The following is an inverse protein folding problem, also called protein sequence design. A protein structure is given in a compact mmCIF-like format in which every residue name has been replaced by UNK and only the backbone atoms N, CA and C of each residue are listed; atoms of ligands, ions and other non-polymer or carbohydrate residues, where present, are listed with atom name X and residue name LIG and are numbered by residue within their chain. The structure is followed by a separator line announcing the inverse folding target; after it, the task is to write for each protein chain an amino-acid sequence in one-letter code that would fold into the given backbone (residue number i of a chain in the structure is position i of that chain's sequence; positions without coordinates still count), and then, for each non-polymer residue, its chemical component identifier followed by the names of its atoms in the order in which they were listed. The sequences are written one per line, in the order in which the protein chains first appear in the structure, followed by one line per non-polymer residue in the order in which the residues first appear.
data_IF_820375546325
#
_entry.id   IF_820375546325
#
_cell.length_a   1.000
_cell.length_b   1.000
_cell.length_c   1.000
_cell.angle_alpha   90.00
_cell.angle_beta   90.00
_cell.angle_gamma   90.00
#
_symmetry.space_group_name_H-M   'P 1'
#
loop_
_entity.id
_entity.type
_entity.pdbx_description
1 polymer ?
#
# COMPACT_ATOMS: atom_id res chain seq x y z
N UNK A 1 -4.16 25.14 13.41
CA UNK A 1 -3.74 26.81 13.77
C UNK A 1 -3.97 27.87 12.43
N UNK A 2 -3.80 28.84 12.89
CA UNK A 2 -3.98 30.04 11.47
C UNK A 2 -2.90 31.43 12.36
N UNK A 3 -2.39 31.80 11.39
CA UNK A 3 -1.01 32.82 11.98
C UNK A 3 -1.44 33.79 11.13
N UNK A 4 -1.11 35.05 11.24
CA UNK A 4 -1.80 36.62 10.71
C UNK A 4 -0.47 37.45 10.83
N UNK A 5 0.66 36.69 10.81
CA UNK A 5 1.69 37.91 11.13
C UNK A 5 2.08 39.22 10.48
N UNK A 6 1.66 39.48 9.46
CA UNK A 6 1.29 40.78 8.97
C UNK A 6 -0.32 40.81 8.31
N UNK A 7 -0.81 41.97 7.74
CA UNK A 7 -1.90 42.20 7.35
C UNK A 7 -2.28 41.53 6.12
N UNK A 8 -1.00 41.05 5.12
CA UNK A 8 -0.64 40.49 3.99
C UNK A 8 -0.36 39.48 4.14
N UNK A 9 -0.13 38.55 5.40
CA UNK A 9 0.64 37.40 5.52
C UNK A 9 -0.32 36.24 6.24
N UNK A 10 -0.61 35.39 5.43
CA UNK A 10 -1.04 34.48 6.32
C UNK A 10 -0.74 33.07 6.33
N UNK A 11 -0.76 32.16 7.03
CA UNK A 11 -0.07 30.72 7.66
C UNK A 11 -1.13 29.97 8.27
N UNK A 12 -1.64 28.84 7.75
CA UNK A 12 -1.98 27.99 8.24
C UNK A 12 -1.92 26.57 8.17
N UNK A 13 -1.28 26.26 9.60
CA UNK A 13 -1.39 24.62 10.11
C UNK A 13 -2.31 23.83 10.51
N UNK A 14 -2.47 22.67 9.75
CA UNK A 14 -3.46 21.80 10.25
C UNK A 14 -3.11 20.45 10.17
N UNK A 15 -3.28 19.88 11.20
CA UNK A 15 -2.92 18.40 11.83
C UNK A 15 -4.15 17.46 12.34
N UNK A 16 -4.39 16.70 11.19
CA UNK A 16 -5.43 15.31 10.92
C UNK A 16 -4.97 14.18 10.75
N UNK A 17 -6.08 13.60 10.97
CA UNK A 17 -6.20 11.69 11.50
C UNK A 17 -7.35 11.26 10.86
N UNK A 18 -7.43 10.51 10.18
CA UNK A 18 -8.59 9.53 9.51
C UNK A 18 -8.30 8.40 9.67
N UNK A 19 -9.48 7.56 10.06
CA UNK A 19 -9.62 6.41 10.71
C UNK A 19 -10.94 5.62 9.45
N UNK A 20 -10.28 4.52 8.89
CA UNK A 20 -11.41 4.46 8.08
C UNK A 20 -11.07 2.18 8.18
N UNK A 21 -12.34 2.05 8.48
CA UNK A 21 -12.94 0.76 9.23
C UNK A 21 -13.77 -0.12 7.92
N UNK A 22 -13.51 -1.22 7.58
CA UNK A 22 -13.93 -2.05 6.94
C UNK A 22 -14.12 -1.89 5.18
N UNK A 23 -13.16 -1.35 5.35
CA UNK A 23 -13.28 -0.96 3.49
C UNK A 23 -12.91 -2.18 2.80
N UNK A 24 -13.52 -2.29 1.55
CA UNK A 24 -13.59 -3.24 0.41
C UNK A 24 -12.43 -3.10 -0.27
N UNK A 25 -11.59 -4.19 -0.46
CA UNK A 25 -10.33 -4.02 -1.14
C UNK A 25 -9.92 -5.59 -1.35
N UNK A 26 -9.23 -5.64 -2.51
CA UNK A 26 -8.30 -6.97 -2.59
C UNK A 26 -7.26 -7.83 -1.84
N UNK A 27 -7.49 -9.22 -1.78
CA UNK A 27 -6.41 -9.41 -1.37
C UNK A 27 -4.78 -9.56 -1.99
N UNK A 28 -5.31 -9.66 -3.42
CA UNK A 28 -4.11 -9.66 -4.12
C UNK A 28 -3.40 -10.38 -4.48
N UNK A 29 -3.32 -11.03 -6.04
CA UNK A 29 -2.86 -12.17 -6.47
C UNK A 29 -1.65 -12.84 -5.91
N UNK A 30 -0.23 -11.61 -5.91
CA UNK A 30 0.67 -11.77 -5.16
C UNK A 30 0.28 -12.15 -3.79
N UNK A 31 -0.29 -12.14 -2.61
CA UNK A 31 -0.41 -12.65 -1.53
C UNK A 31 -1.18 -14.24 -1.36
N UNK A 32 -2.08 -14.26 -2.72
CA UNK A 32 -2.88 -14.87 -2.97
C UNK A 32 -1.99 -16.41 -3.12
N UNK A 33 -0.57 -15.83 -4.10
CA UNK A 33 0.24 -17.13 -4.43
C UNK A 33 0.97 -17.55 -3.27
N UNK A 34 1.71 -16.68 -2.51
CA UNK A 34 2.20 -17.07 -1.34
C UNK A 34 1.22 -17.53 0.26
N UNK A 35 0.16 -17.36 -0.34
CA UNK A 35 -0.91 -17.87 0.99
C UNK A 35 -0.96 -19.62 -0.16
N UNK A 36 -1.33 -19.41 -1.35
CA UNK A 36 -1.16 -21.42 -1.62
C UNK A 36 0.18 -21.57 -1.27
N UNK A 37 1.44 -21.09 -1.63
CA UNK A 37 2.54 -21.78 -0.92
C UNK A 37 2.50 -22.46 0.35
N UNK A 38 1.90 -21.11 0.99
CA UNK A 38 1.79 -21.83 2.82
C UNK A 38 1.04 -22.73 3.30
N UNK A 39 -0.03 -22.70 2.62
CA UNK A 39 -1.26 -24.16 2.63
C UNK A 39 -0.43 -25.31 1.77
N UNK A 40 0.30 -25.40 1.25
CA UNK A 40 1.34 -26.94 0.13
C UNK A 40 2.38 -26.76 1.14
N UNK A 41 3.22 -26.48 1.65
CA UNK A 41 4.52 -26.21 2.53
C UNK A 41 3.15 -27.35 3.98
N UNK A 42 2.23 -26.61 4.75
CA UNK A 42 1.54 -27.12 5.89
C UNK A 42 1.16 -28.49 5.29
N UNK A 43 0.26 -28.88 4.25
CA UNK A 43 0.06 -30.08 3.38
C UNK A 43 1.10 -30.91 3.41
N UNK A 44 2.49 -30.97 3.43
CA UNK A 44 3.39 -32.01 2.94
C UNK A 44 3.41 -32.64 1.72
N UNK A 45 3.89 -33.77 1.39
CA UNK A 45 3.72 -34.44 0.34
C UNK A 45 2.63 -35.10 -0.08
N UNK A 46 2.22 -35.84 1.05
CA UNK A 46 0.85 -36.01 0.45
C UNK A 46 -0.49 -35.75 0.28
N UNK A 47 -0.50 -34.35 0.85
CA UNK A 47 -2.22 -33.47 0.14
C UNK A 47 -1.16 -32.69 -0.61
N UNK A 48 -1.73 -32.89 -1.99
CA UNK A 48 -1.76 -31.84 -2.86
C UNK A 48 -2.79 -30.79 -3.08
N UNK A 49 -3.46 -30.38 -2.30
CA UNK A 49 -4.45 -29.40 -2.01
C UNK A 49 -3.50 -27.76 -1.76
N UNK A 50 -3.78 -26.98 -2.27
CA UNK A 50 -3.56 -25.48 -2.22
C UNK A 50 -4.93 -24.43 -1.79
N UNK A 51 -4.33 -23.54 -1.84
CA UNK A 51 -5.35 -22.47 -1.85
C UNK A 51 -6.61 -22.29 -3.37
N UNK A 52 -8.08 -22.82 -2.83
CA UNK A 52 -8.64 -22.87 -3.80
C UNK A 52 -9.12 -21.63 -5.19
N UNK A 53 -8.71 -20.43 -4.40
CA UNK A 53 -8.58 -19.53 -5.35
C UNK A 53 -7.55 -19.58 -6.31
N UNK A 54 -6.44 -20.11 -6.16
CA UNK A 54 -5.18 -20.47 -6.82
C UNK A 54 -5.41 -21.44 -8.09
N UNK A 55 -6.16 -21.60 -8.75
CA UNK A 55 -6.40 -22.89 -10.23
C UNK A 55 -4.63 -23.05 -10.94
N UNK A 56 -4.36 -24.03 -10.99
CA UNK A 56 -3.08 -23.97 -11.56
C UNK A 56 -3.37 -25.79 -12.28
N UNK A 57 -2.48 -25.19 -13.33
CA UNK A 57 -2.28 -26.69 -14.14
C UNK A 57 -1.76 -28.40 -13.34
N UNK A 58 -2.25 -28.74 -13.91
CA UNK A 58 -1.46 -30.51 -13.28
C UNK A 58 0.13 -30.20 -13.77
N UNK A 59 1.04 -30.61 -12.72
CA UNK A 59 2.04 -31.38 -12.76
C UNK A 59 2.50 -31.69 -14.03
N UNK A 60 3.88 -31.95 -14.27
CA UNK A 60 4.37 -32.47 -15.02
C UNK A 60 5.18 -33.81 -14.59
N UNK A 61 4.61 -34.73 -14.38
CA UNK A 61 5.27 -35.63 -13.76
C UNK A 61 6.28 -36.51 -14.71
N UNK A 62 6.67 -36.32 -15.78
CA UNK A 62 7.76 -36.53 -16.91
C UNK A 62 8.76 -36.05 -16.09
N UNK A 63 8.99 -35.10 -15.98
CA UNK A 63 10.14 -34.33 -15.29
C UNK A 63 10.66 -34.52 -14.21
N UNK A 64 11.52 -36.01 -14.39
CA UNK A 64 11.97 -36.43 -12.91
C UNK A 64 12.98 -35.10 -12.46
N UNK A 65 13.37 -34.18 -12.72
CA UNK A 65 14.34 -32.98 -11.98
C UNK A 65 13.29 -32.35 -11.28
N UNK A 66 11.77 -31.83 -11.83
CA UNK A 66 10.86 -31.13 -11.04
C UNK A 66 10.42 -32.15 -9.81
N UNK A 67 9.71 -33.47 -10.25
CA UNK A 67 9.39 -34.40 -9.33
C UNK A 67 10.31 -34.57 -7.88
N UNK A 68 11.81 -34.52 -8.35
CA UNK A 68 12.75 -34.61 -7.41
C UNK A 68 13.03 -33.16 -6.70
N UNK A 69 12.31 -32.23 -6.94
CA UNK A 69 12.66 -30.65 -6.35
C UNK A 69 11.65 -30.51 -5.67
N UNK A 70 10.54 -30.99 -5.57
CA UNK A 70 9.33 -30.96 -5.14
C UNK A 70 9.60 -32.07 -3.88
N UNK A 71 10.22 -33.25 -4.20
CA UNK A 71 10.08 -34.32 -2.79
C UNK A 71 11.28 -33.53 -2.02
N UNK A 72 12.12 -33.20 -2.48
CA UNK A 72 13.12 -32.64 -1.69
C UNK A 72 12.15 -31.16 -0.64
N UNK A 73 11.75 -30.70 -1.53
CA UNK A 73 11.09 -29.41 -0.67
C UNK A 73 9.87 -30.13 0.22
N UNK A 74 9.85 -31.00 0.24
CA UNK A 74 8.93 -31.78 0.98
C UNK A 74 7.25 -31.66 0.48
N UNK A 75 7.10 -31.20 -0.50
CA UNK A 75 5.42 -30.81 -0.77
C UNK A 75 4.93 -31.76 -2.24
N UNK A 76 3.57 -31.86 -2.11
CA UNK A 76 2.80 -32.45 -3.02
C UNK A 76 3.32 -31.70 -4.86
N UNK A 77 3.84 -32.33 -5.73
CA UNK A 77 4.18 -31.83 -6.84
C UNK A 77 2.90 -30.80 -7.80
N UNK A 78 2.81 -29.67 -8.01
CA UNK A 78 1.70 -28.98 -8.71
C UNK A 78 2.45 -28.42 -9.79
N UNK A 79 1.68 -27.70 -10.82
CA UNK A 79 1.94 -27.23 -11.81
C UNK A 79 1.60 -25.79 -12.26
N UNK A 80 1.82 -24.79 -13.16
CA UNK A 80 2.55 -23.35 -13.31
C UNK A 80 0.46 -22.92 -12.77
N UNK A 81 0.74 -21.65 -12.19
CA UNK A 81 -0.74 -21.31 -12.21
C UNK A 81 -1.36 -20.38 -13.27
N UNK A 82 -2.38 -21.22 -13.54
CA UNK A 82 -3.36 -21.21 -14.62
C UNK A 82 -4.30 -19.24 -14.58
N UNK A 83 -5.04 -19.50 -13.44
CA UNK A 83 -5.88 -18.42 -13.21
C UNK A 83 -5.85 -17.97 -11.47
N UNK A 84 -5.60 -16.94 -10.70
CA UNK A 84 -5.90 -16.41 -9.83
C UNK A 84 -7.52 -15.77 -9.65
N UNK A 85 -8.42 -16.42 -9.18
CA UNK A 85 -9.28 -15.84 -8.68
C UNK A 85 -9.39 -14.92 -7.40
N UNK A 86 -9.24 -13.54 -7.44
CA UNK A 86 -9.10 -12.83 -6.58
C UNK A 86 -10.64 -11.56 -6.58
N UNK A 87 -10.73 -12.18 -5.04
CA UNK A 87 -11.53 -11.72 -4.94
C UNK A 87 -11.89 -10.67 -3.76
N UNK A 88 -12.56 -10.00 -3.52
CA UNK A 88 -13.06 -8.95 -2.48
C UNK A 88 -13.21 -9.21 -0.86
N UNK A 89 -12.53 -8.84 -0.33
CA UNK A 89 -12.32 -8.87 0.93
C UNK A 89 -12.70 -7.64 1.78
N UNK A 90 -13.22 -7.60 2.99
CA UNK A 90 -12.91 -6.59 4.45
C UNK A 90 -11.59 -6.41 4.82
N UNK A 91 -11.65 -5.17 4.30
CA UNK A 91 -10.28 -4.77 4.79
C UNK A 91 -10.49 -4.36 6.60
N UNK A 92 -9.28 -4.49 7.34
CA UNK A 92 -9.24 -3.98 8.84
C UNK A 92 -9.16 -2.74 8.67
N UNK A 93 -8.51 -2.08 10.03
CA UNK A 93 -8.40 -0.43 9.93
C UNK A 93 -7.37 0.07 9.00
N UNK A 94 -7.75 1.12 8.69
CA UNK A 94 -6.69 2.16 7.80
C UNK A 94 -6.56 3.26 8.52
N UNK A 95 -5.20 3.19 9.08
CA UNK A 95 -5.07 4.69 9.70
C UNK A 95 -4.11 6.02 8.81
N UNK A 96 -4.67 6.67 8.67
CA UNK A 96 -3.65 7.76 7.73
C UNK A 96 -3.78 9.54 8.54
N UNK A 97 -2.29 9.92 8.90
CA UNK A 97 -2.34 10.80 9.50
C UNK A 97 -1.44 11.77 9.00
N UNK A 98 -1.55 13.07 9.07
CA UNK A 98 -0.61 14.35 8.37
C UNK A 98 -1.01 15.52 8.72
N UNK A 99 -0.09 16.25 8.28
CA UNK A 99 -0.13 17.97 8.33
C UNK A 99 -0.19 18.54 7.16
N UNK A 100 -0.96 19.19 7.16
CA UNK A 100 -0.98 20.77 6.13
C UNK A 100 -0.76 22.07 6.04
N UNK A 101 0.13 22.49 5.62
CA UNK A 101 0.65 23.74 5.64
C UNK A 101 0.30 24.65 4.35
N UNK A 102 -0.33 25.57 4.66
CA UNK A 102 -0.95 26.69 3.73
C UNK A 102 -0.11 28.24 4.05
N UNK A 103 0.38 29.00 3.21
CA UNK A 103 0.72 29.81 3.63
C UNK A 103 0.67 30.52 1.98
N UNK A 104 0.08 31.90 2.63
CA UNK A 104 -0.79 32.83 1.70
C UNK A 104 -0.31 34.67 1.51
N UNK A 105 0.32 34.74 0.98
CA UNK A 105 0.80 36.21 0.57
C UNK A 105 0.52 36.97 -0.46
N UNK A 106 0.16 37.79 -0.13
CA UNK A 106 -0.23 39.34 -0.83
C UNK A 106 0.62 40.47 -0.83
N UNK A 107 1.32 40.87 -2.06
CA UNK A 107 2.08 41.72 -2.18
C UNK A 107 1.42 42.44 -3.18
N UNK A 108 1.24 43.96 -3.55
CA UNK A 108 1.10 45.20 -3.81
C UNK A 108 2.16 45.91 -4.01
N UNK A 109 2.43 45.98 -5.18
CA UNK A 109 3.90 46.40 -5.84
C UNK A 109 3.47 47.54 -7.18
N UNK A 110 4.59 48.36 -6.95
CA UNK A 110 4.32 49.85 -7.94
C UNK A 110 4.26 49.19 -9.31
N UNK A 111 4.99 47.71 -9.79
CA UNK A 111 4.54 46.59 -10.91
C UNK A 111 3.72 45.97 -10.48
N UNK A 112 2.41 45.97 -9.86
CA UNK A 112 1.24 45.53 -9.85
C UNK A 112 1.50 44.41 -8.68
N UNK A 113 0.30 43.31 -8.48
CA UNK A 113 0.07 43.08 -7.29
C UNK A 113 0.11 41.30 -7.30
N UNK A 114 0.77 40.84 -6.80
CA UNK A 114 1.44 39.45 -6.23
C UNK A 114 0.38 38.61 -5.44
N UNK A 115 -0.31 37.81 -5.81
CA UNK A 115 -0.93 36.93 -5.10
C UNK A 115 -0.03 35.45 -4.67
N UNK A 116 0.63 34.84 -3.86
CA UNK A 116 1.59 33.82 -3.93
C UNK A 116 1.10 33.34 -2.99
N UNK A 117 0.50 31.84 -3.22
CA UNK A 117 0.27 30.51 -2.58
C UNK A 117 0.92 29.30 -2.77
N UNK A 118 1.37 28.70 -1.27
CA UNK A 118 1.94 27.44 -1.18
C UNK A 118 0.88 26.71 -0.43
N UNK A 119 1.01 25.64 -0.90
CA UNK A 119 -0.05 24.33 -0.24
C UNK A 119 0.81 23.36 -0.10
N UNK A 120 1.25 22.62 1.09
CA UNK A 120 1.96 21.32 1.67
C UNK A 120 1.45 20.10 2.11
N UNK A 121 1.40 19.61 2.14
CA UNK A 121 0.66 18.26 2.75
C UNK A 121 1.83 17.01 2.93
N UNK A 122 2.08 17.17 4.19
CA UNK A 122 3.33 15.45 4.66
C UNK A 122 2.20 14.84 5.77
N UNK A 123 2.73 13.37 4.75
CA UNK A 123 2.05 12.09 5.78
C UNK A 123 2.63 11.87 6.73
N UNK A 124 2.34 11.68 7.78
CA UNK A 124 3.20 11.18 8.78
C UNK A 124 3.01 9.48 9.11
N UNK A 125 1.90 9.02 8.57
CA UNK A 125 1.33 7.57 8.92
C UNK A 125 0.15 7.50 7.53
N UNK A 126 0.28 6.55 7.06
CA UNK A 126 -0.25 5.52 6.14
C UNK A 126 -0.41 4.34 6.14
N UNK A 127 -1.20 3.36 7.00
CA UNK A 127 -1.24 2.35 7.84
C UNK A 127 -2.54 1.60 7.52
N UNK A 128 -2.38 0.49 6.92
CA UNK A 128 -3.64 -0.85 6.80
C UNK A 128 -3.08 -1.88 7.60
N UNK A 129 -3.83 -1.84 8.63
CA UNK A 129 -3.87 -3.36 9.91
C UNK A 129 -3.98 -4.65 8.53
N UNK A 130 -3.08 -5.65 9.20
CA UNK A 130 -3.73 -7.17 8.73
C UNK A 130 -4.79 -7.50 9.66
N UNK A 131 -5.80 -8.29 8.52
CA UNK A 131 -6.71 -9.32 9.36
C UNK A 131 -7.18 -10.28 8.36
N UNK A 132 -7.25 -11.23 9.16
CA UNK A 132 -7.70 -12.37 8.71
C UNK A 132 -6.36 -13.12 7.91
N UNK A 133 -6.77 -13.40 6.05
CA UNK A 133 -5.71 -13.91 5.37
C UNK A 133 -4.35 -13.17 5.85
N UNK A 134 -4.72 -11.73 5.61
CA UNK A 134 -3.41 -10.79 5.83
C UNK A 134 -2.77 -10.96 6.90
N UNK A 135 -3.39 -11.20 8.21
CA UNK A 135 -3.05 -11.41 9.52
C UNK A 135 -1.85 -12.93 9.32
N UNK A 136 -2.37 -13.69 9.02
CA UNK A 136 -1.85 -15.07 8.69
C UNK A 136 -0.64 -14.89 8.10
N UNK A 137 -0.67 -13.98 6.98
CA UNK A 137 0.80 -13.97 6.04
C UNK A 137 1.59 -13.00 6.88
N UNK A 138 1.27 -12.38 7.51
CA UNK A 138 2.25 -11.63 8.21
C UNK A 138 3.01 -12.24 9.77
N UNK A 139 2.07 -13.31 10.09
CA UNK A 139 2.56 -14.06 11.00
C UNK A 139 3.20 -15.23 10.45
N UNK A 140 3.62 -15.22 9.29
CA UNK A 140 4.32 -16.80 8.75
C UNK A 140 5.45 -16.08 8.17
N UNK A 141 5.35 -14.86 7.96
CA UNK A 141 6.38 -14.20 7.85
C UNK A 141 7.57 -13.32 9.09
N UNK A 142 6.73 -13.14 9.74
CA UNK A 142 7.63 -12.65 11.23
C UNK A 142 7.89 -13.97 11.71
N UNK A 143 7.27 -15.13 11.45
CA UNK A 143 7.94 -16.78 11.98
C UNK A 143 9.15 -17.00 11.41
N UNK A 144 9.71 -16.11 9.92
CA UNK A 144 10.72 -16.31 9.52
C UNK A 144 9.72 -17.95 8.09
N UNK A 145 8.48 -18.35 7.90
CA UNK A 145 8.13 -19.02 7.16
C UNK A 145 8.27 -18.33 5.68
N UNK A 146 7.87 -17.16 5.49
CA UNK A 146 7.95 -16.14 4.77
C UNK A 146 9.18 -15.61 4.73
N UNK A 147 10.31 -15.90 3.46
CA UNK A 147 11.80 -15.06 3.53
C UNK A 147 11.16 -13.51 3.01
N UNK A 148 12.30 -12.50 3.99
CA UNK A 148 12.41 -11.26 3.70
C UNK A 148 12.10 -10.82 2.39
N UNK A 149 12.60 -11.08 1.29
CA UNK A 149 12.95 -10.85 0.70
C UNK A 149 11.54 -10.98 -0.76
N UNK A 150 10.56 -11.78 -0.18
CA UNK A 150 8.92 -11.97 -0.54
C UNK A 150 8.59 -10.45 -0.26
N UNK A 151 8.01 -9.88 -0.56
CA UNK A 151 7.02 -8.67 0.10
C UNK A 151 5.82 -8.67 -0.19
N UNK A 152 4.81 -8.55 0.76
CA UNK A 152 3.48 -8.56 1.18
C UNK A 152 2.91 -7.39 0.83
N UNK A 153 1.63 -7.36 0.00
CA UNK A 153 1.38 -5.85 -0.36
C UNK A 153 -0.08 -5.69 0.25
N UNK A 154 -0.81 -4.29 0.22
CA UNK A 154 -1.83 -3.84 0.67
C UNK A 154 -2.23 -3.77 2.01
N UNK A 155 -0.86 -4.20 2.99
CA UNK A 155 -1.01 -4.06 4.64
C UNK A 155 0.19 -3.66 5.04
N UNK A 156 -0.13 -3.05 6.10
CA UNK A 156 1.20 -2.62 7.28
C UNK A 156 1.55 -1.28 6.89
N UNK A 157 2.86 -0.77 6.83
CA UNK A 157 3.13 0.61 6.50
C UNK A 157 3.16 0.60 4.97
N UNK A 158 2.20 1.79 4.88
CA UNK A 158 2.09 1.30 3.24
C UNK A 158 2.83 3.29 2.51
N UNK A 159 3.15 4.19 3.48
CA UNK A 159 3.87 5.36 3.36
C UNK A 159 4.97 4.79 2.24
N UNK A 160 4.83 5.79 1.62
CA UNK A 160 5.87 6.10 0.31
C UNK A 160 5.39 4.46 -1.07
N UNK A 161 4.76 4.15 -0.21
CA UNK A 161 4.37 2.72 -1.56
C UNK A 161 3.09 2.88 -2.32
N UNK A 162 2.93 2.03 -3.44
CA UNK A 162 2.00 1.98 -4.43
C UNK A 162 1.13 3.01 -4.70
N UNK A 163 2.51 4.11 -4.97
CA UNK A 163 1.79 5.68 -5.59
C UNK A 163 1.54 6.60 -4.29
N UNK A 164 1.50 6.28 -2.88
CA UNK A 164 1.04 7.37 -1.96
C UNK A 164 2.59 8.11 -1.66
N UNK A 165 2.46 9.45 -1.77
CA UNK A 165 3.38 10.02 -1.24
C UNK A 165 3.19 10.58 0.16
N UNK A 166 4.81 10.62 0.18
CA UNK A 166 4.88 10.81 2.10
C UNK A 166 4.78 12.62 2.19
N UNK A 167 4.79 13.44 0.95
CA UNK A 167 4.83 14.80 0.88
C UNK A 167 4.32 15.11 -0.83
N UNK A 168 3.07 16.40 -0.53
CA UNK A 168 3.05 16.91 -1.51
C UNK A 168 3.03 18.48 -1.10
N UNK A 169 3.51 19.71 -2.43
CA UNK A 169 3.62 20.53 -2.61
C UNK A 169 3.17 21.12 -3.52
N UNK A 170 2.54 22.14 -3.49
CA UNK A 170 2.01 23.32 -4.62
C UNK A 170 1.96 24.53 -4.56
N UNK A 171 2.56 25.51 -5.32
CA UNK A 171 3.15 26.56 -5.18
C UNK A 171 2.17 27.35 -7.04
N UNK A 172 1.31 28.31 -6.21
CA UNK A 172 1.03 29.06 -7.70
C UNK A 172 1.27 30.64 -6.92
N UNK A 173 1.85 31.23 -7.65
CA UNK A 173 2.23 32.72 -7.60
C UNK A 173 1.11 33.47 -9.20
N UNK A 174 0.04 34.24 -8.58
CA UNK A 174 -0.67 35.23 -9.73
C UNK A 174 -0.11 36.35 -9.86
N UNK A 175 -0.04 37.10 -10.61
CA UNK A 175 0.18 38.66 -10.73
C UNK A 175 -0.95 39.04 -11.59
N UNK A 176 -1.07 40.22 -11.32
CA UNK A 176 -1.83 41.59 -11.68
C UNK A 176 -1.42 42.83 -12.14
N UNK A 177 -1.45 43.42 -12.71
CA UNK A 177 -0.80 44.85 -13.25
C UNK A 177 -2.12 45.72 -13.27
N UNK A 178 -2.91 45.63 -13.10
CA UNK A 178 -4.27 45.94 -13.39
C UNK A 178 -4.89 46.79 -14.48
N UNK A 179 -5.57 47.33 -14.76
CA UNK A 179 -5.86 48.19 -16.27
C UNK A 179 -5.01 49.24 -16.50
N UNK A 180 -4.68 49.30 -17.67
CA UNK A 180 -3.72 49.83 -18.40
C UNK A 180 -4.31 51.34 -18.90
#
# INVERSE_FOLDING_TARGET
FVLTPTDNLVVTVDTWSIEKDKTIGLFGRENQTVNDMLIRFANGPNNCAGDPLVVRESADLDDSNEIAAFAAAGICPFGPIKYIKNEYTNMALRTIEGTDVGIYYDLETAYGDFDVRYIGTFLDVYKQQASGEFAALQAAKDSGLIPESIPLKGFGNLLGLDGVYDNKHTLRVSWDKGPY
#
